data_IF_437267309787
#
_entry.id   IF_437267309787
#
_cell.length_a   1.000
_cell.length_b   1.000
_cell.length_c   1.000
_cell.angle_alpha   90.00
_cell.angle_beta   90.00
_cell.angle_gamma   90.00
#
_symmetry.space_group_name_H-M   'P 1'
#
loop_
_entity.id
_entity.type
_entity.pdbx_description
1 polymer ?
#
# COMPACT_ATOMS: atom_id res chain seq x y z
N UNK A 1 12.31 -38.81 -2.31
CA UNK A 1 11.07 -39.39 -2.42
C UNK A 1 10.61 -37.47 -2.46
N UNK A 2 10.09 -37.10 -4.38
CA UNK A 2 9.82 -36.07 -4.24
C UNK A 2 8.35 -36.06 -4.25
N UNK A 3 7.67 -35.06 -3.29
CA UNK A 3 6.35 -34.61 -3.68
C UNK A 3 5.74 -33.79 -4.44
N UNK A 4 5.29 -34.34 -5.62
CA UNK A 4 4.87 -33.54 -6.54
C UNK A 4 3.28 -33.14 -5.73
N UNK A 5 3.66 -31.54 -5.98
CA UNK A 5 2.04 -30.76 -5.30
C UNK A 5 1.13 -31.09 -6.60
N UNK A 6 0.08 -31.27 -6.29
CA UNK A 6 -0.82 -31.57 -7.16
C UNK A 6 -1.04 -29.66 -8.02
N UNK A 7 -0.98 -30.12 -9.25
CA UNK A 7 -1.32 -28.50 -10.18
C UNK A 7 -2.88 -28.28 -10.29
N UNK A 8 -3.66 -27.48 -9.41
CA UNK A 8 -4.96 -26.70 -9.56
C UNK A 8 -4.80 -27.09 -11.07
N UNK A 9 -6.26 -27.82 -11.58
CA UNK A 9 -6.95 -27.99 -12.68
C UNK A 9 -8.03 -26.69 -12.99
N UNK A 10 -7.75 -26.15 -14.02
CA UNK A 10 -9.06 -25.00 -14.23
C UNK A 10 -10.57 -25.38 -14.12
N UNK A 11 -10.56 -26.91 -13.44
CA UNK A 11 -12.03 -27.35 -13.35
C UNK A 11 -11.98 -27.36 -12.00
N UNK A 12 -11.34 -26.97 -11.02
CA UNK A 12 -11.42 -27.59 -9.36
C UNK A 12 -12.54 -26.46 -8.70
N UNK A 13 -13.12 -27.26 -8.19
CA UNK A 13 -14.11 -26.56 -7.37
C UNK A 13 -14.06 -25.46 -6.90
N UNK A 14 -14.36 -24.18 -6.72
CA UNK A 14 -14.23 -23.09 -6.02
C UNK A 14 -13.82 -23.37 -4.24
N UNK A 15 -12.92 -23.05 -4.06
CA UNK A 15 -12.41 -23.15 -2.28
C UNK A 15 -13.76 -22.45 -1.39
N UNK A 16 -14.04 -22.99 -0.18
CA UNK A 16 -14.93 -22.34 0.56
C UNK A 16 -15.74 -20.78 0.58
N UNK A 17 -17.04 -21.08 0.15
CA UNK A 17 -17.46 -20.15 -0.58
C UNK A 17 -17.46 -19.01 1.20
N UNK A 18 -17.40 -19.33 2.38
CA UNK A 18 -17.18 -18.54 3.36
C UNK A 18 -15.50 -17.84 3.11
N UNK A 19 -14.74 -18.19 2.77
CA UNK A 19 -13.40 -17.16 2.09
C UNK A 19 -13.70 -15.88 1.46
N UNK A 20 -14.85 -15.65 0.97
CA UNK A 20 -15.48 -14.35 0.52
C UNK A 20 -16.25 -13.35 1.70
N UNK A 21 -16.71 -14.39 2.15
CA UNK A 21 -17.54 -13.63 3.18
C UNK A 21 -16.76 -12.96 4.78
N UNK A 22 -15.51 -13.16 4.69
CA UNK A 22 -14.16 -12.42 5.50
C UNK A 22 -14.38 -11.30 5.16
N UNK A 23 -15.07 -10.17 6.06
CA UNK A 23 -14.97 -8.73 6.37
C UNK A 23 -13.76 -8.17 5.92
N UNK A 24 -13.24 -7.63 5.24
CA UNK A 24 -11.92 -6.71 5.22
C UNK A 24 -11.99 -6.41 6.65
N UNK A 25 -11.03 -6.72 7.63
CA UNK A 25 -10.29 -6.63 8.81
C UNK A 25 -10.77 -5.03 8.86
N UNK A 26 -11.45 -4.48 9.99
CA UNK A 26 -12.07 -2.99 9.75
C UNK A 26 -10.65 -2.57 10.47
N UNK A 27 -9.72 -1.55 9.35
CA UNK A 27 -8.76 -0.97 10.29
C UNK A 27 -9.00 -0.21 11.78
N UNK A 28 -8.54 -1.08 12.64
CA UNK A 28 -8.25 -1.14 13.77
C UNK A 28 -8.87 0.94 14.63
N UNK A 29 -9.51 1.03 15.31
CA UNK A 29 -9.78 2.61 15.81
C UNK A 29 -8.23 3.54 16.08
N UNK A 30 -8.02 4.21 15.17
CA UNK A 30 -6.40 3.98 15.30
C UNK A 30 -6.17 4.78 16.57
N UNK A 31 -5.31 4.08 17.10
CA UNK A 31 -4.22 5.24 18.44
C UNK A 31 -4.10 6.94 17.77
N UNK A 32 -4.45 7.85 19.05
CA UNK A 32 -4.18 9.06 18.70
C UNK A 32 -3.00 9.92 18.53
N UNK A 33 -1.71 8.46 18.39
CA UNK A 33 -0.69 9.61 17.36
C UNK A 33 -0.93 9.09 15.62
N UNK A 34 -2.34 9.27 15.20
CA UNK A 34 -2.38 9.37 13.77
C UNK A 34 -2.93 10.46 12.96
N UNK A 35 -3.68 11.66 14.50
CA UNK A 35 -4.12 12.87 14.38
C UNK A 35 -4.22 13.83 13.22
N UNK A 36 -2.72 14.43 12.90
CA UNK A 36 -2.03 14.82 11.90
C UNK A 36 -1.97 14.21 10.46
N UNK A 37 -2.67 13.05 10.02
CA UNK A 37 -2.61 12.33 9.25
C UNK A 37 -3.39 12.19 8.15
N UNK A 38 -3.59 12.61 6.95
CA UNK A 38 -4.35 12.48 5.51
C UNK A 38 -4.37 11.28 4.79
N UNK A 39 -5.10 10.87 4.15
CA UNK A 39 -4.81 9.82 3.17
C UNK A 39 -4.95 11.30 1.87
N UNK A 40 -3.62 11.02 1.03
CA UNK A 40 -3.94 11.27 -0.48
C UNK A 40 -4.22 10.29 -1.54
N UNK A 41 -5.24 10.13 -2.13
CA UNK A 41 -5.46 9.80 -3.37
C UNK A 41 -5.12 10.49 -4.88
N UNK A 42 -4.36 10.05 -5.81
CA UNK A 42 -3.93 10.75 -6.76
C UNK A 42 -4.07 9.89 -8.07
N UNK A 43 -4.72 10.08 -9.12
CA UNK A 43 -4.70 9.49 -10.17
C UNK A 43 -3.68 9.78 -10.84
N UNK A 44 -2.90 8.87 -11.37
CA UNK A 44 -1.48 8.44 -12.24
C UNK A 44 -1.78 7.30 -13.30
N UNK A 45 -0.67 7.72 -14.59
CA UNK A 45 -0.70 6.60 -15.20
C UNK A 45 -0.28 5.07 -14.80
N UNK A 46 -0.54 3.96 -15.48
CA UNK A 46 -0.06 2.87 -15.29
C UNK A 46 1.90 2.98 -15.07
N UNK A 47 2.19 3.32 -16.04
CA UNK A 47 3.32 3.29 -16.46
C UNK A 47 4.26 4.24 -15.26
N UNK A 48 3.46 5.32 -14.89
CA UNK A 48 4.04 6.32 -13.98
C UNK A 48 4.12 6.07 -12.29
N UNK A 49 3.05 4.43 -12.49
CA UNK A 49 3.07 4.18 -11.09
C UNK A 49 4.03 2.89 -10.97
N UNK A 50 4.37 2.30 -11.84
CA UNK A 50 5.55 1.20 -12.48
C UNK A 50 6.71 1.74 -12.50
N UNK A 51 6.98 3.32 -12.99
CA UNK A 51 8.26 3.88 -12.37
C UNK A 51 8.84 4.25 -11.12
N UNK A 52 7.34 4.33 -10.15
CA UNK A 52 7.49 5.27 -8.86
C UNK A 52 7.93 3.80 -8.02
N UNK A 53 6.95 2.74 -8.39
CA UNK A 53 7.60 1.38 -7.37
C UNK A 53 8.60 0.86 -7.39
N UNK A 54 9.46 0.93 -9.06
CA UNK A 54 10.86 0.29 -9.17
C UNK A 54 11.35 1.53 -8.51
N UNK A 55 12.00 2.67 -8.42
CA UNK A 55 12.25 3.33 -7.68
C UNK A 55 12.21 3.34 -6.09
N UNK A 56 11.42 3.11 -5.99
CA UNK A 56 10.92 2.63 -4.49
C UNK A 56 11.71 1.66 -4.04
N UNK A 57 11.40 0.91 -4.79
CA UNK A 57 12.41 -1.00 -4.61
C UNK A 57 13.53 -0.79 -4.22
N UNK A 58 14.38 0.01 -5.48
CA UNK A 58 15.34 0.44 -5.81
C UNK A 58 16.13 0.82 -4.04
N UNK A 59 15.32 1.44 -3.70
CA UNK A 59 15.62 2.35 -2.85
C UNK A 59 15.20 1.87 -1.20
N UNK A 60 14.85 0.37 -1.19
CA UNK A 60 14.72 0.00 -0.31
C UNK A 60 13.58 0.36 0.54
N UNK A 61 12.73 1.40 -0.13
CA UNK A 61 11.40 2.12 0.92
C UNK A 61 10.70 2.03 0.00
N UNK A 62 9.37 2.39 0.68
CA UNK A 62 7.59 2.12 0.16
C UNK A 62 7.27 3.01 -0.74
N UNK A 63 6.65 3.30 -1.32
CA UNK A 63 6.27 4.18 -2.16
C UNK A 63 5.97 5.48 -1.54
N UNK A 64 5.20 4.97 -0.53
CA UNK A 64 4.27 6.30 0.53
C UNK A 64 5.86 7.06 1.35
N UNK A 65 6.60 6.56 1.58
CA UNK A 65 7.92 7.56 2.42
C UNK A 65 8.62 8.01 1.34
N UNK A 66 9.04 7.39 0.07
CA UNK A 66 9.26 8.15 -1.31
C UNK A 66 8.11 9.41 -1.87
N UNK A 67 6.96 9.07 -1.31
CA UNK A 67 6.41 10.49 -1.66
C UNK A 67 6.12 11.04 -0.14
N UNK A 68 6.06 10.87 0.41
CA UNK A 68 6.58 11.56 1.64
C UNK A 68 7.73 12.92 1.96
N UNK A 69 9.01 12.00 1.30
CA UNK A 69 10.33 12.40 1.71
C UNK A 69 9.94 13.65 0.63
N UNK A 70 9.34 13.20 -0.47
CA UNK A 70 9.31 14.06 -1.88
C UNK A 70 8.19 15.43 -1.32
N UNK A 71 7.26 15.26 -0.79
CA UNK A 71 6.22 16.56 -0.51
C UNK A 71 6.88 17.29 0.79
N UNK A 72 7.70 16.56 1.41
CA UNK A 72 8.63 17.43 2.89
C UNK A 72 9.63 18.49 2.05
N UNK A 73 9.83 17.83 1.16
CA UNK A 73 11.09 19.03 0.03
C UNK A 73 10.44 20.13 -0.14
N UNK A 74 9.52 19.57 -1.30
CA UNK A 74 8.66 20.61 -1.89
C UNK A 74 7.85 21.88 -1.26
N UNK A 75 7.27 21.33 -0.22
CA UNK A 75 6.35 21.93 0.81
C UNK A 75 6.92 22.04 2.20
N UNK A 76 8.08 22.54 2.25
CA UNK A 76 8.20 23.00 3.50
C UNK A 76 7.59 23.59 4.48
N UNK A 77 7.99 22.98 5.88
CA UNK A 77 6.79 23.76 6.98
C UNK A 77 7.29 25.43 6.97
N UNK A 78 6.21 26.16 6.67
CA UNK A 78 6.01 27.70 7.01
C UNK A 78 7.15 27.98 8.39
N UNK A 79 7.66 28.87 8.11
CA UNK A 79 8.53 29.31 9.49
C UNK A 79 7.56 30.10 10.34
N UNK A 80 6.50 30.04 9.88
CA UNK A 80 5.55 31.00 11.04
C UNK A 80 4.59 30.32 11.65
N UNK A 81 4.01 29.21 11.29
CA UNK A 81 3.15 28.06 12.38
C UNK A 81 3.26 26.94 13.07
N UNK A 82 4.14 27.73 14.17
CA UNK A 82 4.05 26.99 14.84
C UNK A 82 2.90 27.40 16.23
N UNK A 83 2.31 26.64 16.72
CA UNK A 83 1.60 27.85 17.94
C UNK A 83 2.53 27.78 19.13
#
# INVERSE_FOLDING_TARGET
>A
MSERFPKRSFAARPADPESWIKEPDRPSPRTEAADFTARLTIDVTADMRGRIKIAAFQRGQTVADMLRALFEREFPPSQGDAP
#
